data_IF_278091504444
#
_entry.id   IF_278091504444
#
_cell.length_a   1.000
_cell.length_b   1.000
_cell.length_c   1.000
_cell.angle_alpha   90.00
_cell.angle_beta   90.00
_cell.angle_gamma   90.00
#
_symmetry.space_group_name_H-M   'P 1'
#
loop_
_entity.id
_entity.type
_entity.pdbx_description
1 polymer ?
#
# COMPACT_ATOMS: atom_id res chain seq x y z
N UNK A 1 -12.01 -12.30 -19.15
CA UNK A 1 -10.43 -11.26 -18.72
C UNK A 1 -10.82 -11.72 -17.52
N UNK A 2 -9.30 -11.82 -17.15
CA UNK A 2 -8.27 -12.44 -15.87
C UNK A 2 -8.34 -11.72 -14.76
N UNK A 3 -8.88 -12.10 -13.35
CA UNK A 3 -9.05 -11.87 -12.27
C UNK A 3 -7.58 -10.76 -11.98
N UNK A 4 -7.91 -9.06 -12.18
CA UNK A 4 -7.15 -8.36 -11.48
C UNK A 4 -7.02 -7.73 -10.17
N UNK A 5 -6.35 -7.80 -9.34
CA UNK A 5 -6.75 -7.13 -8.02
C UNK A 5 -5.48 -6.23 -7.33
N UNK A 6 -5.55 -5.34 -6.85
CA UNK A 6 -4.35 -4.25 -6.37
C UNK A 6 -4.81 -3.84 -4.88
N UNK A 7 -4.06 -3.89 -4.10
CA UNK A 7 -4.32 -4.37 -2.68
C UNK A 7 -3.20 -3.28 -1.97
N UNK A 8 -3.98 -1.95 -1.26
CA UNK A 8 -3.41 -0.98 -0.98
C UNK A 8 -3.68 -1.21 0.48
N UNK A 9 -2.01 -1.05 1.28
CA UNK A 9 -2.15 -1.70 2.73
C UNK A 9 -1.23 -1.05 3.56
N UNK A 10 -1.45 -0.41 4.78
CA UNK A 10 -0.42 0.14 5.53
C UNK A 10 0.57 -1.04 5.75
N UNK A 11 1.42 -0.86 6.43
CA UNK A 11 2.55 -2.00 6.88
C UNK A 11 2.25 -2.20 7.92
N UNK A 12 3.03 -3.49 8.72
CA UNK A 12 2.65 -4.25 10.01
C UNK A 12 2.68 -3.40 11.05
N UNK A 13 2.74 -4.08 12.26
CA UNK A 13 2.93 -3.60 13.42
C UNK A 13 4.30 -3.89 13.66
N UNK A 14 5.14 -2.57 14.19
CA UNK A 14 6.94 -2.44 14.23
C UNK A 14 6.89 -1.93 16.01
N UNK A 15 8.05 -2.00 16.31
CA UNK A 15 8.87 -1.68 17.32
C UNK A 15 8.89 0.32 17.18
N UNK A 16 8.19 0.96 17.97
CA UNK A 16 7.58 2.30 17.86
C UNK A 16 8.47 3.14 19.19
N UNK A 17 9.17 2.23 19.70
CA UNK A 17 10.01 2.95 21.08
C UNK A 17 10.49 4.59 20.68
N UNK A 18 11.21 5.45 21.67
CA UNK A 18 11.44 6.70 21.83
C UNK A 18 13.28 6.64 22.43
N UNK A 19 13.26 5.38 22.32
CA UNK A 19 14.69 5.49 23.06
C UNK A 19 15.61 4.93 21.61
N UNK A 20 16.48 6.41 20.92
CA UNK A 20 16.74 6.16 20.19
C UNK A 20 18.12 5.16 20.52
N UNK A 21 18.65 4.66 21.33
CA UNK A 21 19.97 3.59 21.42
C UNK A 21 19.42 2.27 21.29
N UNK A 22 17.95 1.93 20.71
CA UNK A 22 17.67 0.46 20.82
C UNK A 22 17.51 0.83 19.29
N UNK A 23 18.04 -0.37 18.69
CA UNK A 23 18.20 -0.49 17.50
C UNK A 23 17.30 -1.07 17.04
N UNK A 24 16.52 -1.67 17.34
CA UNK A 24 14.71 -2.80 17.12
C UNK A 24 14.06 -2.09 16.92
N UNK A 25 13.89 -0.04 16.48
CA UNK A 25 13.38 0.80 16.24
C UNK A 25 13.22 0.81 14.84
N UNK A 26 11.69 0.42 14.64
CA UNK A 26 11.38 0.91 13.22
C UNK A 26 11.11 -0.41 12.44
N UNK A 27 11.60 -2.08 13.38
CA UNK A 27 11.26 -2.97 12.90
C UNK A 27 10.00 -3.46 12.97
N UNK A 28 9.27 -4.79 12.12
CA UNK A 28 8.35 -5.43 12.73
C UNK A 28 8.66 -6.36 14.00
N UNK A 29 7.34 -6.00 14.51
CA UNK A 29 7.73 -6.92 16.00
C UNK A 29 7.47 -8.67 15.59
N UNK A 30 7.54 -9.70 16.37
CA UNK A 30 7.05 -11.19 16.10
C UNK A 30 6.05 -11.11 16.03
N UNK A 31 4.69 -10.06 16.98
CA UNK A 31 3.84 -10.02 16.42
C UNK A 31 2.82 -9.83 15.66
N UNK A 32 3.62 -8.61 14.85
CA UNK A 32 3.33 -7.77 13.50
C UNK A 32 3.95 -8.66 12.71
N UNK A 33 4.52 -9.81 12.67
CA UNK A 33 5.33 -10.91 11.19
C UNK A 33 3.87 -11.90 11.50
N UNK A 34 3.15 -12.01 12.42
CA UNK A 34 2.05 -13.10 12.88
C UNK A 34 0.99 -12.50 11.80
N UNK A 35 0.80 -11.41 12.82
CA UNK A 35 -0.35 -10.78 12.09
C UNK A 35 0.12 -10.59 10.52
N UNK A 36 0.94 -10.15 10.11
CA UNK A 36 0.71 -9.49 8.57
C UNK A 36 0.64 -11.58 7.84
N UNK A 37 1.29 -12.23 8.15
CA UNK A 37 0.97 -13.86 7.86
C UNK A 37 -0.61 -13.94 8.10
N UNK A 38 -0.96 -13.99 8.83
CA UNK A 38 -2.62 -14.39 8.84
C UNK A 38 -3.38 -13.70 7.87
N UNK A 39 -3.00 -11.92 7.82
CA UNK A 39 -3.81 -11.17 7.08
C UNK A 39 -3.84 -11.82 5.73
N UNK A 40 -2.31 -11.88 5.18
CA UNK A 40 -2.03 -12.34 4.11
C UNK A 40 -2.43 -13.57 3.28
N UNK A 41 -2.44 -14.65 4.26
CA UNK A 41 -3.27 -16.06 4.34
C UNK A 41 -5.17 -15.95 3.86
N UNK A 42 -5.62 -14.26 4.40
CA UNK A 42 -6.84 -14.32 4.54
C UNK A 42 -7.55 -13.34 3.45
N UNK A 43 -6.45 -12.73 2.72
CA UNK A 43 -5.80 -12.22 1.37
C UNK A 43 -6.18 -13.37 0.17
N UNK A 44 -5.42 -14.01 0.41
CA UNK A 44 -5.11 -15.07 -0.81
C UNK A 44 -6.57 -15.98 -0.98
N UNK A 45 -6.71 -16.28 0.14
CA UNK A 45 -8.25 -17.02 0.43
C UNK A 45 -9.27 -16.53 -0.30
N UNK A 46 -9.46 -14.96 0.26
CA UNK A 46 -10.44 -14.22 -0.19
C UNK A 46 -11.13 -13.54 -1.90
N UNK A 47 -9.53 -13.47 -2.05
CA UNK A 47 -8.85 -12.20 -3.57
C UNK A 47 -8.65 -13.13 -4.45
N UNK A 48 -8.03 -14.07 -4.00
CA UNK A 48 -7.65 -15.10 -5.25
C UNK A 48 -8.37 -16.39 -5.07
N UNK A 49 -8.58 -16.57 -3.95
CA UNK A 49 -9.01 -18.31 -3.96
C UNK A 49 -8.32 -19.58 -5.00
N UNK A 50 -8.97 -20.42 -5.38
CA UNK A 50 -8.95 -21.08 -5.99
C UNK A 50 -7.76 -21.10 -7.65
N UNK A 51 -7.63 -19.48 -7.85
CA UNK A 51 -6.62 -19.46 -8.68
C UNK A 51 -5.51 -18.86 -8.55
N UNK A 52 -4.78 -19.94 -7.44
CA UNK A 52 -3.77 -19.22 -6.44
C UNK A 52 -2.45 -19.35 -8.00
N UNK A 53 -2.46 -20.56 -8.03
CA UNK A 53 -1.63 -21.10 -9.61
C UNK A 53 -1.58 -20.75 -10.75
N UNK A 54 -2.68 -20.16 -10.80
CA UNK A 54 -2.98 -18.32 -12.38
C UNK A 54 -2.38 -17.46 -12.22
N UNK A 55 -1.78 -17.12 -10.53
CA UNK A 55 -2.08 -15.81 -10.39
C UNK A 55 -0.58 -15.24 -10.25
N UNK A 56 -0.49 -14.11 -11.05
CA UNK A 56 1.27 -13.06 -11.08
C UNK A 56 0.80 -12.74 -9.67
N UNK A 57 1.90 -12.58 -8.90
CA UNK A 57 2.10 -11.49 -7.82
C UNK A 57 2.85 -10.35 -8.20
N UNK A 58 2.87 -8.90 -7.85
CA UNK A 58 3.53 -7.85 -7.78
C UNK A 58 3.81 -7.55 -6.24
N UNK A 59 4.86 -7.01 -5.75
CA UNK A 59 4.79 -6.77 -4.69
C UNK A 59 5.47 -5.50 -4.44
N UNK A 60 5.54 -4.11 -3.79
CA UNK A 60 5.75 -3.27 -4.04
C UNK A 60 6.04 -2.21 -2.63
N UNK A 61 6.83 -2.17 -2.00
CA UNK A 61 6.52 -1.44 -0.65
C UNK A 61 7.27 -0.07 -0.23
N UNK A 62 7.38 0.98 0.43
CA UNK A 62 7.39 1.78 0.69
C UNK A 62 9.27 1.96 0.85
N UNK A 63 10.30 2.58 0.84
CA UNK A 63 11.63 2.49 1.20
C UNK A 63 11.52 3.40 2.53
N UNK A 64 10.59 3.82 2.86
CA UNK A 64 10.99 4.65 4.07
C UNK A 64 11.55 3.90 5.65
N UNK A 65 12.76 4.53 5.94
CA UNK A 65 12.93 4.18 7.29
C UNK A 65 12.26 4.56 8.14
N UNK A 66 12.53 4.04 9.50
CA UNK A 66 12.09 5.07 10.49
C UNK A 66 12.42 6.54 10.85
N UNK A 67 11.69 7.56 11.08
CA UNK A 67 12.32 9.12 11.13
C UNK A 67 13.26 9.35 10.16
N UNK A 68 13.42 8.79 8.78
CA UNK A 68 14.36 8.79 7.95
C UNK A 68 15.49 8.95 8.15
N UNK A 69 16.07 7.57 9.40
CA UNK A 69 17.03 7.50 9.78
C UNK A 69 17.19 5.60 9.42
N UNK A 70 18.40 5.66 8.12
CA UNK A 70 18.80 4.51 7.90
C UNK A 70 19.60 3.33 9.33
N UNK A 71 19.36 3.98 10.56
CA UNK A 71 19.84 2.87 11.63
C UNK A 71 18.89 2.15 12.25
N UNK A 72 17.77 2.62 11.21
CA UNK A 72 15.98 2.14 11.98
C UNK A 72 15.84 1.27 11.04
N UNK A 73 14.28 0.25 11.28
CA UNK A 73 14.10 -0.75 10.15
C UNK A 73 13.28 -0.04 9.21
N UNK A 74 13.09 -0.68 8.04
CA UNK A 74 12.14 -0.24 6.95
C UNK A 74 10.99 -0.80 7.14
N UNK A 75 9.85 -0.83 8.31
CA UNK A 75 9.11 -1.44 8.55
C UNK A 75 8.11 -2.07 7.17
N UNK A 76 7.90 -1.69 6.24
CA UNK A 76 6.82 -1.64 4.95
C UNK A 76 7.59 -2.46 4.16
N UNK A 77 9.05 -2.60 3.85
CA UNK A 77 10.02 -3.50 3.42
C UNK A 77 10.26 -4.96 3.78
N UNK A 78 9.98 -4.54 5.68
CA UNK A 78 9.81 -6.13 6.20
C UNK A 78 8.85 -6.30 6.18
N UNK A 79 7.40 -6.05 6.10
CA UNK A 79 6.35 -6.02 5.37
C UNK A 79 5.89 -7.24 4.04
N UNK A 80 6.52 -6.66 3.39
CA UNK A 80 7.00 -6.84 1.94
C UNK A 80 7.35 -8.29 1.78
N UNK A 81 8.51 -8.58 2.68
CA UNK A 81 9.66 -9.82 2.94
C UNK A 81 8.34 -11.24 3.57
N UNK A 82 7.86 -10.68 4.31
CA UNK A 82 6.76 -11.24 5.31
C UNK A 82 5.52 -11.98 4.29
N UNK A 83 5.00 -11.20 3.57
CA UNK A 83 3.92 -11.25 2.59
C UNK A 83 4.56 -12.09 1.64
N UNK A 84 5.38 -11.82 1.09
CA UNK A 84 5.85 -12.55 -0.26
C UNK A 84 6.52 -13.99 0.72
N UNK A 85 7.14 -14.14 1.21
CA UNK A 85 7.00 -15.55 2.61
C UNK A 85 5.96 -16.52 2.41
N UNK A 86 4.79 -16.00 2.67
CA UNK A 86 3.55 -16.29 3.26
C UNK A 86 2.83 -16.60 1.76
N UNK A 87 2.76 -16.11 1.12
CA UNK A 87 2.25 -16.33 -0.27
C UNK A 87 3.29 -17.73 -1.04
N UNK A 88 4.40 -17.39 -0.92
CA UNK A 88 4.87 -18.73 -0.90
C UNK A 88 5.03 -20.18 -0.41
N UNK A 89 4.78 -19.87 0.74
CA UNK A 89 4.44 -21.18 1.71
C UNK A 89 3.02 -21.51 1.38
N UNK A 90 2.13 -20.99 0.60
CA UNK A 90 0.35 -21.19 0.40
C UNK A 90 0.55 -21.39 -0.92
N UNK A 91 1.61 -21.22 -2.05
CA UNK A 91 2.02 -21.71 -3.14
C UNK A 91 2.19 -23.16 -3.08
N UNK A 92 3.00 -23.33 -2.17
CA UNK A 92 4.07 -24.30 -2.15
C UNK A 92 3.05 -25.49 -1.36
N UNK A 93 2.20 -25.63 -0.33
CA UNK A 93 0.92 -25.76 0.40
C UNK A 93 0.48 -26.09 -0.90
N UNK A 94 -0.29 -25.65 -2.05
CA UNK A 94 -0.62 -25.68 -3.41
C UNK A 94 -0.12 -27.30 -4.66
N UNK A 95 0.79 -27.83 -4.00
CA UNK A 95 2.26 -28.72 -4.02
C UNK A 95 2.95 -27.93 -5.31
N UNK A 96 2.86 -26.56 -5.25
CA UNK A 96 4.49 -26.32 -6.14
C UNK A 96 5.70 -26.23 -5.08
N UNK A 97 6.90 -26.78 -6.45
CA UNK A 97 8.19 -26.33 -5.97
C UNK A 97 8.30 -24.93 -5.60
N UNK A 98 9.69 -24.50 -4.61
CA UNK A 98 10.08 -23.33 -4.54
C UNK A 98 10.51 -22.78 -5.70
N UNK A 99 11.06 -23.29 -6.73
CA UNK A 99 11.16 -22.80 -7.88
C UNK A 99 10.04 -22.06 -8.81
N UNK A 100 8.73 -23.23 -8.76
CA UNK A 100 7.46 -22.94 -9.88
C UNK A 100 7.11 -21.57 -8.79
N UNK A 101 7.12 -21.62 -7.18
CA UNK A 101 6.37 -20.70 -6.43
C UNK A 101 6.76 -19.66 -6.63
N UNK A 102 8.56 -19.33 -6.87
CA UNK A 102 8.95 -17.77 -7.40
C UNK A 102 8.76 -17.34 -8.25
N UNK A 103 8.21 -18.35 -9.74
CA UNK A 103 7.96 -17.91 -11.00
C UNK A 103 6.25 -16.99 -11.11
N UNK A 104 5.94 -17.08 -9.90
CA UNK A 104 5.17 -16.52 -9.93
C UNK A 104 5.23 -15.01 -9.75
N UNK A 105 6.02 -14.76 -8.82
CA UNK A 105 6.58 -13.25 -8.50
C UNK A 105 7.04 -12.74 -9.71
N UNK A 106 6.61 -11.44 -9.91
CA UNK A 106 7.33 -10.76 -11.13
C UNK A 106 8.18 -10.13 -10.20
N UNK A 107 9.16 -10.44 -10.93
CA UNK A 107 10.56 -10.00 -10.29
C UNK A 107 11.45 -8.98 -11.80
N UNK A 108 10.91 -8.34 -12.46
CA UNK A 108 12.06 -7.32 -13.63
C UNK A 108 11.87 -6.31 -12.79
N UNK A 109 12.52 -4.77 -12.73
CA UNK A 109 13.32 -4.38 -12.25
C UNK A 109 12.00 -2.63 -12.79
N UNK A 110 11.85 -3.03 -14.01
CA UNK A 110 10.69 -1.56 -14.93
C UNK A 110 8.97 -2.88 -14.78
N UNK A 111 8.28 -1.65 -14.63
CA UNK A 111 7.18 -1.92 -15.61
C UNK A 111 6.81 -1.06 -16.30
N UNK A 112 5.98 -1.74 -17.65
CA UNK A 112 5.67 -1.00 -19.13
C UNK A 112 4.72 -1.01 -19.44
N UNK A 113 4.14 0.31 -19.61
CA UNK A 113 2.47 1.03 -20.05
C UNK A 113 2.90 1.28 -21.12
N UNK A 114 1.34 1.72 -21.87
CA UNK A 114 1.42 2.47 -22.93
C UNK A 114 1.59 4.19 -22.95
N UNK A 115 1.59 4.66 -21.80
CA UNK A 115 1.79 5.79 -21.68
C UNK A 115 3.23 6.37 -21.86
N UNK A 116 3.92 5.32 -21.10
CA UNK A 116 5.13 5.48 -20.39
C UNK A 116 5.98 4.19 -21.91
N UNK A 117 6.44 4.87 -22.66
CA UNK A 117 7.24 4.00 -23.71
C UNK A 117 8.73 3.41 -23.27
N UNK A 118 9.24 4.09 -22.37
CA UNK A 118 10.52 4.09 -21.55
C UNK A 118 10.13 3.15 -20.37
N UNK A 119 9.24 2.63 -19.65
CA UNK A 119 9.29 2.01 -18.42
C UNK A 119 8.61 2.88 -17.67
N UNK A 120 8.28 1.93 -16.15
CA UNK A 120 8.50 2.60 -14.77
C UNK A 120 9.43 1.79 -13.72
N UNK A 121 10.26 2.33 -13.71
CA UNK A 121 10.85 1.50 -12.27
C UNK A 121 10.76 0.99 -11.42
N UNK A 122 10.79 0.34 -10.77
CA UNK A 122 10.22 -0.33 -9.06
C UNK A 122 10.25 0.77 -8.19
N UNK A 123 11.60 1.27 -8.71
CA UNK A 123 11.91 2.16 -7.60
C UNK A 123 11.22 3.53 -7.82
N UNK A 124 11.22 3.74 -8.54
CA UNK A 124 9.85 5.10 -8.82
C UNK A 124 8.87 4.75 -8.00
N UNK A 125 8.25 3.51 -8.58
CA UNK A 125 7.02 3.12 -8.30
C UNK A 125 7.04 3.35 -6.10
N UNK A 126 8.22 3.02 -5.83
CA UNK A 126 8.31 2.65 -4.19
C UNK A 126 8.45 3.74 -3.55
N UNK A 127 8.67 4.88 -4.54
CA UNK A 127 8.97 6.13 -4.06
C UNK A 127 7.52 7.15 -3.73
N UNK A 128 6.62 6.69 -4.68
CA UNK A 128 5.19 7.30 -4.78
C UNK A 128 4.49 6.73 -2.96
N UNK A 129 4.91 5.72 -2.86
CA UNK A 129 4.82 4.76 -1.47
C UNK A 129 5.11 5.35 -0.30
N UNK A 130 6.04 6.48 -0.48
CA UNK A 130 6.97 6.69 1.18
C UNK A 130 6.51 7.63 1.87
N UNK A 131 6.64 7.58 2.65
CA UNK A 131 6.28 8.70 3.82
C UNK A 131 6.03 10.56 3.47
N UNK A 132 5.48 11.39 4.01
CA UNK A 132 5.79 12.67 3.38
C UNK A 132 6.47 13.24 3.87
N UNK A 133 7.56 13.99 2.87
CA UNK A 133 8.85 14.92 3.47
C UNK A 133 8.40 16.11 4.69
N UNK A 134 7.31 15.89 5.18
CA UNK A 134 7.05 17.04 5.82
C UNK A 134 7.88 16.96 6.90
N UNK A 135 7.98 15.69 7.70
CA UNK A 135 8.91 15.56 8.73
C UNK A 135 10.43 16.21 8.73
N UNK A 136 11.04 16.20 7.88
CA UNK A 136 12.40 16.58 7.34
C UNK A 136 12.31 18.07 7.10
N UNK A 137 10.94 18.29 5.98
CA UNK A 137 10.64 20.08 5.31
C UNK A 137 10.06 20.73 6.11
N UNK A 138 9.63 20.56 6.87
CA UNK A 138 8.99 21.42 8.16
C UNK A 138 8.46 21.29 9.07
N UNK A 139 9.71 20.87 10.17
CA UNK A 139 9.47 20.16 11.32
C UNK A 139 8.54 21.27 12.44
N UNK A 140 8.92 22.22 11.98
CA UNK A 140 8.05 23.31 13.05
C UNK A 140 6.93 23.54 12.89
N UNK A 141 6.42 23.11 11.88
CA UNK A 141 4.75 22.70 11.22
C UNK A 141 4.44 21.44 12.58
N UNK A 142 5.04 20.17 11.98
CA UNK A 142 5.01 19.38 13.20
C UNK A 142 5.02 19.28 14.66
N UNK A 143 5.87 20.23 15.20
CA UNK A 143 5.84 20.79 16.69
C UNK A 143 4.83 21.62 16.95
N UNK A 144 4.04 22.60 15.67
CA UNK A 144 2.55 22.87 16.23
C UNK A 144 1.74 21.86 15.97
N UNK A 145 1.68 21.60 15.24
CA UNK A 145 0.76 20.23 15.41
C UNK A 145 0.61 19.31 16.66
N UNK A 146 1.86 19.20 17.10
CA UNK A 146 2.13 18.27 18.70
C UNK A 146 1.06 19.48 19.77
N UNK A 147 1.78 20.94 19.77
CA UNK A 147 0.76 21.49 20.85
C UNK A 147 -0.09 21.41 20.24
N UNK A 148 -0.75 21.86 19.51
CA UNK A 148 -2.16 22.07 19.23
C UNK A 148 -3.40 20.80 19.62
N UNK A 149 -2.89 19.32 19.74
CA UNK A 149 -3.22 18.43 19.78
C UNK A 149 -3.21 17.71 21.16
N UNK A 150 -1.64 18.08 21.59
CA UNK A 150 -1.65 17.72 22.92
C UNK A 150 -0.61 16.52 22.61
N UNK A 151 -0.28 16.31 21.32
CA UNK A 151 0.93 15.25 20.57
C UNK A 151 0.24 14.73 19.46
N UNK A 152 1.13 13.79 19.01
CA UNK A 152 0.57 12.59 17.91
C UNK A 152 -0.57 12.07 17.80
N UNK A 153 -1.91 12.51 18.28
CA UNK A 153 -2.87 11.46 18.66
C UNK A 153 -4.12 11.56 17.01
N UNK A 154 -5.22 11.14 17.41
CA UNK A 154 -6.23 11.39 15.94
C UNK A 154 -6.43 12.58 15.25
N UNK A 155 -6.38 13.58 15.96
CA UNK A 155 -7.00 15.31 15.65
C UNK A 155 -5.31 15.73 15.15
N UNK A 156 -4.14 14.90 15.49
CA UNK A 156 -3.12 15.52 15.17
C UNK A 156 -2.87 14.67 13.18
N UNK A 157 -3.26 13.53 13.23
CA UNK A 157 -3.17 12.58 12.10
C UNK A 157 -4.24 13.35 11.14
N UNK A 158 -5.33 13.68 11.68
CA UNK A 158 -6.51 13.94 11.24
C UNK A 158 -5.87 15.68 10.38
N UNK A 159 -5.43 16.38 11.03
CA UNK A 159 -5.03 17.42 10.31
C UNK A 159 -3.75 17.53 9.57
N UNK A 160 -2.98 16.70 9.54
CA UNK A 160 -1.88 15.99 8.80
C UNK A 160 -2.16 15.82 7.59
N UNK A 161 -3.25 14.96 7.29
CA UNK A 161 -3.55 13.84 6.62
C UNK A 161 -4.87 15.51 5.45
N UNK A 162 -5.37 16.12 6.09
CA UNK A 162 -6.77 17.03 5.20
C UNK A 162 -6.39 18.42 4.73
N UNK A 163 -4.97 18.66 5.69
CA UNK A 163 -4.47 20.61 5.58
C UNK A 163 -3.55 20.80 4.86
N UNK A 164 -3.49 21.67 4.03
CA UNK A 164 -2.63 22.07 3.30
C UNK A 164 -1.54 23.06 3.98
N UNK A 165 -1.93 23.70 5.32
CA UNK A 165 -0.83 24.59 6.20
C UNK A 165 0.45 24.03 5.60
N UNK A 166 0.63 22.74 5.59
CA UNK A 166 2.19 22.48 5.65
C UNK A 166 3.04 23.21 4.55
N UNK A 167 2.31 24.08 3.58
CA UNK A 167 2.74 24.43 2.72
C UNK A 167 3.16 26.10 2.99
N UNK A 168 2.59 27.09 3.68
CA UNK A 168 2.96 27.70 4.68
C UNK A 168 4.34 27.92 5.61
N UNK A 169 5.28 26.77 5.58
CA UNK A 169 5.85 26.00 6.39
C UNK A 169 7.18 26.23 5.60
N UNK A 170 7.00 25.56 4.41
CA UNK A 170 7.77 24.96 3.56
C UNK A 170 6.63 24.83 2.08
N UNK A 171 7.09 25.44 1.34
CA UNK A 171 6.39 25.24 -0.35
C UNK A 171 6.67 23.60 -0.77
N UNK A 172 8.10 23.11 -0.18
CA UNK A 172 8.28 21.89 -1.19
C UNK A 172 7.90 20.61 -0.25
N UNK A 173 7.64 21.12 0.95
CA UNK A 173 6.90 20.06 1.96
C UNK A 173 5.58 19.16 1.31
N UNK A 174 5.34 17.97 1.16
CA UNK A 174 4.59 17.28 0.73
C UNK A 174 3.07 17.43 1.90
N UNK A 175 2.05 18.12 0.86
CA UNK A 175 0.84 18.24 1.50
C UNK A 175 -0.55 17.04 0.83
N UNK A 176 -1.40 17.26 1.93
CA UNK A 176 -2.60 16.17 1.27
C UNK A 176 -2.29 16.14 -0.50
N UNK A 177 -2.83 17.35 -1.00
CA UNK A 177 -2.83 16.96 -2.45
C UNK A 177 -1.59 16.18 -3.36
N UNK A 178 -0.36 16.46 -3.05
CA UNK A 178 0.51 16.11 -3.14
C UNK A 178 0.64 14.51 -3.44
N UNK A 179 0.58 14.18 -1.67
CA UNK A 179 0.19 12.44 -1.57
C UNK A 179 -1.06 11.85 -2.26
N UNK A 180 -2.25 12.43 -2.68
CA UNK A 180 -3.11 12.07 -3.72
C UNK A 180 -2.93 11.64 -4.83
N UNK A 181 -1.97 12.73 -5.39
CA UNK A 181 -1.57 12.76 -6.86
C UNK A 181 -0.74 11.54 -6.37
N UNK A 182 0.51 11.28 -6.05
CA UNK A 182 1.16 10.15 -6.07
C UNK A 182 0.96 8.69 -6.19
N UNK A 183 -0.84 8.59 -5.03
CA UNK A 183 -1.02 7.25 -4.87
C UNK A 183 -1.61 7.50 -6.25
N UNK A 184 -2.22 8.28 -6.86
CA UNK A 184 -3.37 8.21 -8.08
C UNK A 184 -2.47 7.93 -9.21
N UNK A 185 -1.09 8.38 -9.64
CA UNK A 185 -0.38 7.70 -10.49
C UNK A 185 -0.17 6.63 -10.12
N UNK A 186 0.63 6.14 -9.35
CA UNK A 186 0.98 5.11 -8.85
C UNK A 186 -0.19 3.33 -9.41
N UNK A 187 -1.38 4.27 -8.75
CA UNK A 187 -2.58 3.47 -9.09
C UNK A 187 -2.28 3.13 -10.74
N UNK A 188 -2.86 4.37 -11.55
CA UNK A 188 -2.81 4.44 -12.69
C UNK A 188 -1.93 3.44 -13.37
N UNK A 189 -0.18 3.57 -13.09
CA UNK A 189 0.68 2.93 -13.70
C UNK A 189 0.19 1.23 -13.49
N UNK A 190 -0.11 0.71 -12.31
CA UNK A 190 0.10 -0.58 -11.79
C UNK A 190 -1.49 -0.78 -12.39
N UNK A 191 -2.27 -0.46 -12.71
CA UNK A 191 -4.03 -0.34 -13.32
C UNK A 191 -3.18 -0.52 -14.87
N UNK A 192 -2.94 0.21 -15.56
CA UNK A 192 -2.70 -0.18 -17.15
C UNK A 192 -1.19 -1.13 -17.12
N UNK A 193 -0.29 -1.50 -16.55
CA UNK A 193 0.63 -2.45 -16.77
C UNK A 193 -0.25 -3.76 -16.49
N UNK A 194 -1.39 -3.51 -15.11
CA UNK A 194 -1.89 -5.25 -14.84
C UNK A 194 -2.51 -5.86 -16.04
N UNK A 195 -3.17 -4.86 -16.44
CA UNK A 195 -4.10 -4.95 -17.91
C UNK A 195 -3.84 -6.09 -18.71
N UNK A 196 -2.33 -4.99 -19.51
CA UNK A 196 -1.62 -5.70 -20.59
C UNK A 196 -0.83 -7.23 -20.02
N UNK A 197 -0.26 -6.73 -19.23
CA UNK A 197 0.60 -8.27 -18.58
C UNK A 197 -0.56 -9.57 -18.61
N UNK A 198 -1.71 -8.86 -17.76
CA UNK A 198 -2.63 -10.39 -17.62
C UNK A 198 -3.14 -10.74 -19.15
N UNK A 199 -3.34 -9.97 -19.84
CA UNK A 199 -3.73 -9.89 -21.31
C UNK A 199 -2.68 -10.83 -21.87
N UNK A 200 -1.26 -10.62 -21.72
CA UNK A 200 -0.39 -10.89 -22.50
C UNK A 200 0.53 -12.14 -22.31
N UNK A 201 0.37 -12.85 -20.83
CA UNK A 201 0.42 -13.90 -20.09
C UNK A 201 -0.56 -14.95 -19.73
N UNK A 202 -1.79 -14.22 -20.25
CA UNK A 202 -3.29 -15.04 -19.76
C UNK A 202 -2.99 -15.71 -18.58
N UNK A 203 -2.77 -14.81 -17.35
CA UNK A 203 -2.42 -15.01 -16.41
C UNK A 203 -3.21 -13.90 -15.50
N UNK A 204 -4.01 -14.34 -14.07
CA UNK A 204 -4.98 -13.38 -12.72
C UNK A 204 -3.31 -12.64 -12.56
N UNK A 205 -3.72 -11.33 -11.77
CA UNK A 205 -2.55 -10.57 -11.12
C UNK A 205 -3.10 -9.80 -9.96
N UNK A 206 -1.78 -10.51 -8.70
CA UNK A 206 -2.30 -9.74 -7.78
C UNK A 206 -1.36 -8.50 -7.36
N UNK A 207 -1.45 -8.08 -6.68
CA UNK A 207 -0.72 -6.48 -6.54
C UNK A 207 -0.69 -5.92 -5.06
N UNK A 208 0.19 -5.70 -4.41
CA UNK A 208 0.14 -5.76 -3.07
C UNK A 208 1.41 -4.04 -2.70
N UNK A 209 0.69 -3.19 -2.67
CA UNK A 209 1.57 -1.80 -2.66
C UNK A 209 1.19 -1.71 -1.18
N UNK A 210 2.52 -1.65 -0.48
CA UNK A 210 2.79 -1.84 0.64
C UNK A 210 2.98 -0.15 1.41
N UNK A 211 2.59 0.82 2.22
CA UNK A 211 2.46 2.11 2.37
C UNK A 211 2.49 2.36 4.11
N UNK A 212 2.45 3.63 4.58
CA UNK A 212 2.11 3.93 5.55
C UNK A 212 0.72 4.59 5.30
N UNK A 213 -0.04 4.93 6.46
CA UNK A 213 -0.90 5.76 7.05
C UNK A 213 -1.28 6.95 6.40
N UNK A 214 -0.63 7.82 6.78
CA UNK A 214 0.00 9.12 6.27
C UNK A 214 -0.27 9.23 4.66
N UNK A 215 0.27 8.40 4.12
CA UNK A 215 0.24 8.60 2.43
C UNK A 215 -0.88 7.67 2.14
N UNK A 216 -1.96 7.09 2.95
CA UNK A 216 -3.41 6.92 2.08
C UNK A 216 -4.09 7.29 2.51
N UNK A 217 -4.36 8.05 3.78
CA UNK A 217 -5.54 8.69 4.31
C UNK A 217 -5.80 9.74 3.90
N UNK A 218 -5.46 10.48 2.88
CA UNK A 218 -5.55 11.87 2.26
C UNK A 218 -6.33 11.62 0.79
N UNK A 219 -6.32 10.17 0.33
CA UNK A 219 -6.04 9.56 -0.54
C UNK A 219 -7.68 9.06 -0.54
N UNK A 220 -8.12 8.41 0.61
CA UNK A 220 -9.43 8.03 0.97
C UNK A 220 -10.15 8.97 0.87
N UNK A 221 -9.79 10.07 1.62
CA UNK A 221 -10.59 11.11 2.54
C UNK A 221 -11.58 11.65 1.34
N UNK A 222 -10.64 12.18 0.27
CA UNK A 222 -11.18 12.74 -1.04
C UNK A 222 -12.27 11.42 -2.30
N UNK A 223 -12.48 10.06 -1.24
CA UNK A 223 -12.99 9.43 -2.23
C UNK A 223 -14.60 8.73 -1.79
N UNK A 224 -14.58 9.68 -0.22
CA UNK A 224 -16.31 9.78 0.16
C UNK A 224 -16.47 8.17 1.22
N UNK A 225 -14.73 7.19 1.23
CA UNK A 225 -15.14 6.14 2.18
C UNK A 225 -14.90 6.61 3.35
N UNK A 226 -16.06 7.76 3.67
CA UNK A 226 -16.13 8.67 4.74
C UNK A 226 -16.34 7.64 5.91
N UNK A 227 -16.57 6.39 5.83
CA UNK A 227 -16.37 6.00 7.53
C UNK A 227 -15.41 4.92 7.93
N UNK A 228 -14.07 5.11 6.70
CA UNK A 228 -12.88 4.76 7.07
C UNK A 228 -11.78 6.30 8.02
N UNK A 229 -12.02 6.31 9.10
CA UNK A 229 -11.24 6.95 9.79
C UNK A 229 -9.40 6.96 10.25
N UNK A 230 -9.33 5.64 10.19
CA UNK A 230 -8.00 5.53 10.57
C UNK A 230 -7.69 4.12 9.94
N UNK A 231 -6.39 3.85 9.69
CA UNK A 231 -6.16 2.45 8.76
C UNK A 231 -4.96 2.00 10.05
N UNK A 232 -5.79 1.11 10.95
CA UNK A 232 -4.82 0.06 11.92
C UNK A 232 -3.58 -0.74 11.17
N UNK A 233 -2.90 -1.05 11.70
CA UNK A 233 -1.47 -1.99 11.38
C UNK A 233 -2.17 -3.16 9.97
N UNK A 234 -1.30 -3.14 8.63
CA UNK A 234 -1.94 -4.15 7.78
C UNK A 234 -3.19 -3.99 7.56
N UNK A 235 -4.08 -3.06 7.69
CA UNK A 235 -5.45 -3.02 7.04
C UNK A 235 -5.04 -2.11 5.88
N UNK A 236 -6.08 -2.24 5.12
CA UNK A 236 -5.95 -2.23 3.49
C UNK A 236 -7.11 -1.86 2.42
N UNK A 237 -6.97 -1.48 1.45
CA UNK A 237 -7.85 -1.13 0.48
C UNK A 237 -7.79 -2.00 -0.87
N UNK A 238 -8.79 -2.81 -1.20
CA UNK A 238 -8.53 -3.88 -2.42
C UNK A 238 -9.14 -2.46 -3.65
N UNK A 239 -8.82 -2.79 -4.48
CA UNK A 239 -9.24 -2.52 -5.96
C UNK A 239 -9.31 -3.64 -6.93
N UNK A 240 -10.81 -4.22 -7.13
CA UNK A 240 -11.07 -4.68 -8.49
C UNK A 240 -10.79 -4.16 -9.47
N UNK A 241 -10.16 -4.54 -10.83
CA UNK A 241 -9.63 -4.43 -12.25
C UNK A 241 -10.76 -4.57 -12.72
N UNK A 242 -11.45 -4.04 -13.10
CA UNK A 242 -12.62 -4.66 -14.57
C UNK A 242 -12.55 -4.08 -15.92
N UNK A 243 -12.75 -4.94 -17.01
CA UNK A 243 -12.94 -4.17 -18.02
C UNK A 243 -13.74 -2.56 -18.33
N UNK A 244 -14.87 -1.87 -17.45
CA UNK A 244 -15.36 -1.02 -17.69
C UNK A 244 -15.04 0.10 -16.32
N UNK A 245 -14.25 -0.28 -15.36
CA UNK A 245 -14.19 0.14 -14.05
C UNK A 245 -13.01 -0.23 -13.63
N UNK A 246 -13.12 0.21 -11.95
CA UNK A 246 -12.30 -0.18 -11.17
C UNK A 246 -13.51 -0.06 -9.46
N UNK A 247 -13.68 -1.50 -8.74
CA UNK A 247 -14.28 -1.75 -7.67
C UNK A 247 -13.44 -1.31 -6.56
N UNK A 248 -14.10 -0.22 -5.72
CA UNK A 248 -13.02 -0.28 -4.78
C UNK A 248 -13.85 -0.63 -3.09
N UNK A 249 -13.14 -2.15 -2.29
CA UNK A 249 -13.76 -1.78 -1.09
C UNK A 249 -12.62 -1.90 -0.14
N UNK A 250 -13.19 -2.32 0.85
CA UNK A 250 -12.21 -1.93 2.50
C UNK A 250 -12.30 -3.53 2.26
N UNK A 251 -11.57 -3.91 3.09
CA UNK A 251 -11.03 -5.29 4.09
C UNK A 251 -12.37 -6.37 4.63
N UNK A 252 -13.02 -5.17 5.40
CA UNK A 252 -14.18 -5.09 6.21
C UNK A 252 -15.30 -5.41 5.41
N UNK A 253 -15.30 -5.05 4.50
CA UNK A 253 -16.20 -5.31 3.15
C UNK A 253 -16.35 -6.80 2.44
N UNK A 254 -14.99 -7.05 2.32
CA UNK A 254 -14.55 -8.46 2.01
C UNK A 254 -14.97 -9.33 2.90
N UNK A 255 -14.14 -9.27 4.14
CA UNK A 255 -14.16 -10.20 5.24
C UNK A 255 -15.74 -10.93 5.96
N UNK A 256 -16.83 -9.60 5.48
CA UNK A 256 -18.14 -9.91 6.52
C UNK A 256 -18.94 -10.14 6.36
N UNK A 257 -19.08 -9.96 5.32
CA UNK A 257 -20.51 -10.60 4.17
C UNK A 257 -20.62 -11.24 2.53
N UNK A 258 -22.03 -11.14 2.41
CA UNK A 258 -21.81 -11.02 0.55
C UNK A 258 -21.58 -9.87 -0.08
N UNK A 259 -21.23 -9.41 -1.08
CA UNK A 259 -20.94 -8.31 -1.66
C UNK A 259 -21.81 -7.34 -1.02
N UNK A 260 -21.39 -5.75 -0.79
CA UNK A 260 -22.83 -4.86 -1.06
C UNK A 260 -23.22 -5.06 -2.66
N UNK A 261 -24.23 -4.78 -2.99
CA UNK A 261 -24.53 -4.84 -4.47
C UNK A 261 -24.38 -2.95 -4.49
N UNK A 262 -22.80 -2.83 -5.15
CA UNK A 262 -22.52 -1.90 -5.26
C UNK A 262 -22.92 -0.99 -6.90
N UNK A 263 -23.90 0.13 -6.30
CA UNK A 263 -24.55 0.46 -7.82
C UNK A 263 -23.62 1.59 -8.14
N UNK A 264 -22.70 1.96 -7.79
CA UNK A 264 -21.53 3.51 -8.90
C UNK A 264 -20.02 2.48 -8.56
N UNK A 265 -20.02 2.12 -9.91
CA UNK A 265 -19.07 1.86 -9.93
C UNK A 265 -17.87 3.34 -9.96
N UNK A 266 -16.91 3.89 -9.18
CA UNK A 266 -16.18 4.96 -9.20
C UNK A 266 -15.03 4.90 -10.10
N UNK A 267 -15.23 5.11 -11.55
CA UNK A 267 -14.17 5.55 -13.02
C UNK A 267 -13.03 6.41 -12.10
N UNK A 268 -11.60 6.13 -11.92
CA UNK A 268 -10.87 7.22 -11.58
C UNK A 268 -10.75 8.12 -12.77
N UNK A 269 -11.31 8.60 -12.79
CA UNK A 269 -11.43 10.03 -13.80
C UNK A 269 -10.48 11.26 -13.51
N UNK A 270 -10.44 11.56 -14.53
CA UNK A 270 -9.08 13.05 -15.17
C UNK A 270 -9.91 13.82 -14.37
N UNK A 271 -9.57 14.64 -13.10
CA UNK A 271 -9.47 15.71 -12.77
C UNK A 271 -8.72 16.76 -13.61
#
# INVERSE_FOLDING_TARGET
MKDINIILTRHGRYNNSRDKSDLSIGHITEEGKREIAEKTKKRIDRIVGNKLKDTTFLIIASPTYWLSDERFGRRAIETEKVTKAEIMEELKQEGLSEEEAKSHFYLKPEIYTRQKTNGVSIEELRDKLAEPNVYDLAPSYIEKLKVRYGGMNSGFWKELASSEEVKQYNKDAEGPTDLRRKITELLNYVVEWSKDYSKSQDTNVCIFLITHGETMEPFIQNRKLSHITEFGYNEGIVFNVKEDGIIIKTEDELFIGPPPKVKDGYILGRD
#
